data_IF_055485931375
#
_entry.id   IF_055485931375
#
_cell.length_a   1.000
_cell.length_b   1.000
_cell.length_c   1.000
_cell.angle_alpha   90.00
_cell.angle_beta   90.00
_cell.angle_gamma   90.00
#
_symmetry.space_group_name_H-M   'P 1'
#
loop_
_entity.id
_entity.type
_entity.pdbx_description
1 polymer ?
#
# COMPACT_ATOMS: atom_id res chain seq x y z
N UNK A 1 11.67 2.80 23.50
CA UNK A 1 10.91 2.15 22.11
C UNK A 1 10.68 2.69 21.03
N UNK A 2 10.82 3.14 20.10
CA UNK A 2 11.31 4.30 18.91
C UNK A 2 10.51 4.52 18.02
N UNK A 3 9.19 5.27 18.80
CA UNK A 3 8.29 6.41 17.60
C UNK A 3 9.91 7.26 17.13
N UNK A 4 10.59 7.78 18.24
CA UNK A 4 11.27 9.26 18.07
C UNK A 4 12.53 8.63 16.26
N UNK A 5 12.57 7.88 15.96
CA UNK A 5 12.53 7.46 14.73
C UNK A 5 11.96 7.71 13.55
N UNK A 6 10.64 7.76 13.75
CA UNK A 6 9.94 7.74 12.34
C UNK A 6 9.29 9.05 12.10
N UNK A 7 9.47 9.95 10.81
CA UNK A 7 9.82 10.90 10.73
C UNK A 7 8.94 11.57 9.73
N UNK A 8 8.45 12.18 9.47
CA UNK A 8 8.14 13.01 8.29
C UNK A 8 8.86 13.22 6.80
N UNK A 9 9.14 12.95 5.46
CA UNK A 9 10.06 12.86 4.49
C UNK A 9 10.83 11.63 4.55
N UNK A 10 10.64 10.56 5.50
CA UNK A 10 10.69 9.39 5.03
C UNK A 10 10.03 8.91 4.05
N UNK A 11 10.66 7.83 3.10
CA UNK A 11 9.93 7.30 1.67
C UNK A 11 10.41 5.93 1.55
N UNK A 12 9.73 5.24 0.52
CA UNK A 12 10.20 3.89 0.25
C UNK A 12 9.50 3.34 -0.76
N UNK A 13 10.07 2.68 -2.08
CA UNK A 13 9.09 1.59 -2.97
C UNK A 13 9.53 0.67 -2.85
N UNK A 14 8.10 0.08 -2.72
CA UNK A 14 7.35 -1.38 -2.64
C UNK A 14 7.57 -1.56 -4.29
N UNK A 15 7.64 -2.92 -5.17
CA UNK A 15 7.60 -3.36 -6.02
C UNK A 15 6.11 -4.53 -5.78
N UNK A 16 5.99 -5.00 -6.36
CA UNK A 16 4.55 -5.83 -6.04
C UNK A 16 4.55 -6.33 -7.62
N UNK A 17 4.51 -7.59 -8.26
CA UNK A 17 3.79 -8.73 -9.17
C UNK A 17 2.45 -9.24 -8.89
N UNK A 18 1.68 -8.42 -9.83
CA UNK A 18 0.37 -8.78 -10.39
C UNK A 18 -0.19 -9.81 -10.27
N UNK A 19 -0.77 -10.28 -9.37
CA UNK A 19 -1.54 -11.83 -9.35
C UNK A 19 -2.75 -12.00 -10.10
N UNK A 20 -3.11 -13.58 -10.49
CA UNK A 20 -4.50 -13.95 -10.76
C UNK A 20 -5.55 -13.05 -9.78
N UNK A 21 -5.13 -13.62 -8.63
CA UNK A 21 -6.09 -13.54 -7.38
C UNK A 21 -6.13 -11.80 -6.75
N UNK A 22 -5.22 -10.64 -7.58
CA UNK A 22 -4.97 -9.62 -7.78
C UNK A 22 -6.25 -8.76 -8.35
N UNK A 23 -7.11 -9.54 -9.20
CA UNK A 23 -7.19 -8.85 -10.54
C UNK A 23 -8.88 -8.54 -10.38
N UNK A 24 -9.37 -8.00 -11.35
CA UNK A 24 -11.00 -7.70 -11.08
C UNK A 24 -11.76 -9.01 -11.52
N UNK A 25 -11.40 -10.36 -11.78
CA UNK A 25 -12.22 -11.41 -12.08
C UNK A 25 -12.38 -12.36 -10.65
N UNK A 26 -13.30 -11.50 -9.90
CA UNK A 26 -14.01 -12.60 -9.22
C UNK A 26 -14.95 -13.65 -9.09
N UNK A 27 -14.68 -14.14 -10.56
CA UNK A 27 -15.94 -14.94 -11.09
C UNK A 27 -14.92 -16.45 -11.42
N UNK A 28 -13.43 -16.26 -11.97
CA UNK A 28 -12.82 -16.95 -12.85
C UNK A 28 -12.91 -16.90 -14.74
N UNK A 29 -13.87 -16.19 -14.93
CA UNK A 29 -14.12 -15.96 -16.21
C UNK A 29 -12.61 -15.37 -16.89
N UNK A 30 -11.97 -16.45 -18.02
CA UNK A 30 -10.82 -15.50 -18.41
C UNK A 30 -10.80 -14.35 -19.50
N UNK A 31 -10.17 -13.70 -19.71
CA UNK A 31 -9.89 -12.86 -20.75
C UNK A 31 -9.80 -11.39 -20.59
N UNK A 32 -10.37 -10.82 -19.38
CA UNK A 32 -9.86 -9.06 -18.73
C UNK A 32 -9.44 -8.96 -17.43
N UNK A 33 -8.43 -10.17 -17.27
CA UNK A 33 -8.18 -10.01 -15.79
C UNK A 33 -6.80 -8.84 -15.93
N UNK A 34 -7.18 -7.29 -14.86
CA UNK A 34 -6.43 -6.51 -14.74
C UNK A 34 -6.52 -6.54 -12.86
N UNK A 35 -5.51 -5.56 -12.88
CA UNK A 35 -5.54 -5.30 -11.13
C UNK A 35 -6.76 -5.00 -10.88
N UNK A 36 -7.00 -4.87 -9.60
CA UNK A 36 -8.97 -4.50 -9.05
C UNK A 36 -7.70 -2.97 -8.43
N UNK A 37 -9.31 -2.23 -8.36
CA UNK A 37 -9.04 -1.29 -7.38
C UNK A 37 -8.84 -1.53 -5.74
N UNK A 38 -9.89 -2.60 -5.32
CA UNK A 38 -9.43 -3.21 -4.16
C UNK A 38 -8.00 -3.77 -3.55
N UNK A 39 -7.82 -4.36 -4.61
CA UNK A 39 -5.93 -4.95 -4.34
C UNK A 39 -5.45 -3.69 -4.96
N UNK A 40 -5.25 -2.71 -5.89
CA UNK A 40 -4.30 -1.41 -5.33
C UNK A 40 -4.70 -1.10 -4.12
N UNK A 41 -5.55 -0.85 -3.96
CA UNK A 41 -5.39 -0.28 -2.24
C UNK A 41 -4.75 -1.18 -1.27
N UNK A 42 -4.83 -2.29 -1.60
CA UNK A 42 -4.43 -3.26 -0.45
C UNK A 42 -2.87 -3.46 -0.20
N UNK A 43 -2.17 -3.27 -2.05
CA UNK A 43 -0.82 -2.70 -1.93
C UNK A 43 -0.08 -1.93 -1.81
N UNK A 44 -1.11 -0.66 -1.62
CA UNK A 44 -0.78 0.42 -0.72
C UNK A 44 -0.75 0.27 0.78
N UNK A 45 -1.54 -0.23 1.00
CA UNK A 45 -1.68 -0.48 2.62
C UNK A 45 -0.46 -1.27 3.05
N UNK A 46 -0.08 -2.20 2.37
CA UNK A 46 0.95 -3.05 2.07
C UNK A 46 2.18 -2.40 2.50
N UNK A 47 2.54 -1.46 1.46
CA UNK A 47 3.43 -0.51 1.60
C UNK A 47 4.01 0.09 2.52
N UNK A 48 2.41 0.98 3.19
CA UNK A 48 2.73 1.83 4.42
C UNK A 48 3.31 0.70 5.36
N UNK A 49 2.42 -0.16 5.72
CA UNK A 49 2.94 -1.33 7.04
C UNK A 49 4.46 -1.98 6.65
N UNK A 50 4.78 -2.06 5.95
CA UNK A 50 6.22 -2.83 5.52
C UNK A 50 7.19 -0.68 5.97
N UNK A 51 6.93 -0.16 5.38
CA UNK A 51 7.86 0.81 5.58
C UNK A 51 7.16 0.90 7.57
N UNK A 52 6.45 1.32 7.51
CA UNK A 52 6.16 1.35 9.43
C UNK A 52 6.84 0.32 10.44
N UNK A 53 6.62 -0.65 9.98
CA UNK A 53 6.82 -2.07 10.82
C UNK A 53 8.35 -1.74 11.30
N UNK A 54 9.58 -1.45 11.02
CA UNK A 54 10.58 -1.67 11.96
C UNK A 54 10.81 -0.37 12.73
N UNK A 55 9.75 0.43 12.72
CA UNK A 55 9.89 1.17 14.23
C UNK A 55 9.08 1.48 14.80
N UNK A 56 7.55 0.13 15.32
CA UNK A 56 7.01 -0.48 16.18
C UNK A 56 7.47 -1.11 17.04
N UNK A 57 6.93 -0.80 18.17
CA UNK A 57 6.96 -1.87 19.26
C UNK A 57 7.43 -3.31 18.61
N UNK A 58 7.68 -3.85 19.34
CA UNK A 58 7.29 -5.16 19.79
C UNK A 58 5.46 -5.62 20.16
N UNK A 59 5.23 -6.53 19.20
CA UNK A 59 3.71 -6.70 19.72
C UNK A 59 2.66 -5.44 19.30
N UNK A 60 3.01 -4.56 18.34
CA UNK A 60 2.21 -3.34 17.49
C UNK A 60 2.30 -3.84 16.48
N UNK A 61 1.40 -3.29 15.93
CA UNK A 61 0.95 -3.35 14.63
C UNK A 61 0.13 -2.12 14.16
N UNK A 62 -0.35 -1.79 12.65
CA UNK A 62 -1.04 -0.44 12.43
C UNK A 62 -2.27 -0.95 11.94
N UNK A 63 -3.46 -0.29 11.62
CA UNK A 63 -4.65 -0.10 10.93
C UNK A 63 -4.73 1.00 10.17
N UNK A 64 -5.14 0.92 8.82
CA UNK A 64 -5.66 1.84 7.46
C UNK A 64 -6.91 2.49 8.68
N UNK A 65 -7.07 3.54 8.18
CA UNK A 65 -8.56 4.39 8.83
C UNK A 65 -9.13 5.30 7.62
N UNK A 66 -8.41 5.93 6.96
CA UNK A 66 -8.98 6.61 6.04
C UNK A 66 -8.15 6.52 4.76
N UNK A 67 -8.97 6.37 3.59
CA UNK A 67 -7.97 6.72 2.58
C UNK A 67 -8.99 7.73 1.69
N UNK A 68 -8.37 9.24 0.87
CA UNK A 68 -8.66 10.13 0.23
C UNK A 68 -7.67 10.38 -0.95
N UNK A 69 -9.04 10.12 -1.97
CA UNK A 69 -8.81 10.65 -2.93
C UNK A 69 -7.64 9.39 -3.98
N UNK A 70 -7.77 8.18 -3.85
CA UNK A 70 -7.25 6.98 -4.63
C UNK A 70 -7.99 7.11 -5.86
N UNK A 71 -7.18 7.36 -7.25
CA UNK A 71 -7.61 7.16 -8.55
C UNK A 71 -6.69 5.98 -9.10
N UNK A 72 -7.78 4.74 -9.44
CA UNK A 72 -7.41 3.92 -10.36
C UNK A 72 -7.03 4.25 -12.25
N UNK A 73 -6.15 4.83 -12.56
CA UNK A 73 -6.25 5.58 -13.87
C UNK A 73 -6.09 4.54 -15.05
N UNK A 74 -5.42 3.44 -14.77
CA UNK A 74 -4.96 2.61 -16.01
C UNK A 74 -4.53 1.72 -15.14
N UNK A 75 -5.05 0.55 -16.15
CA UNK A 75 -5.52 -0.74 -16.40
C UNK A 75 -4.25 -1.65 -15.99
N UNK A 76 -3.59 -2.66 -15.38
CA UNK A 76 -2.40 -3.28 -15.02
C UNK A 76 -2.85 -5.05 -15.38
N UNK A 77 -1.93 -5.55 -16.02
CA UNK A 77 -2.18 -7.17 -16.47
C UNK A 77 -1.61 -7.77 -15.25
N UNK A 78 -2.15 -8.85 -15.01
CA UNK A 78 -1.81 -10.34 -14.35
C UNK A 78 -0.07 -10.30 -15.07
N UNK A 79 1.28 -10.37 -14.33
CA UNK A 79 2.45 -10.98 -14.44
C UNK A 79 3.21 -9.38 -14.54
N UNK A 80 2.71 -8.07 -14.42
CA UNK A 80 3.11 -6.53 -14.69
C UNK A 80 3.41 -6.38 -13.37
N UNK A 81 4.68 -5.16 -13.16
CA UNK A 81 4.90 -5.05 -11.93
C UNK A 81 4.07 -3.72 -11.65
N UNK A 82 3.74 -3.58 -10.48
CA UNK A 82 3.35 -1.57 -9.93
C UNK A 82 4.26 -1.66 -9.08
N UNK A 83 4.90 -0.57 -8.88
CA UNK A 83 5.91 -0.16 -7.93
C UNK A 83 4.60 1.18 -6.95
N UNK A 84 4.84 0.91 -5.88
CA UNK A 84 3.80 1.88 -5.28
C UNK A 84 4.95 2.87 -4.13
N UNK A 85 5.39 4.25 -4.84
CA UNK A 85 6.13 4.88 -4.06
C UNK A 85 5.21 5.94 -3.20
N UNK A 86 5.86 5.54 -1.73
CA UNK A 86 5.47 5.89 -0.58
C UNK A 86 6.11 7.00 0.14
N UNK A 87 5.34 7.91 0.78
CA UNK A 87 5.86 9.23 1.12
C UNK A 87 5.23 9.50 2.84
N UNK A 88 6.29 9.24 4.08
CA UNK A 88 5.67 10.05 5.20
C UNK A 88 5.15 11.19 4.95
N UNK A 89 3.91 11.91 5.06
CA UNK A 89 3.89 13.22 4.85
C UNK A 89 3.87 13.73 6.30
N UNK A 90 3.08 12.88 7.79
CA UNK A 90 2.60 13.54 9.00
C UNK A 90 2.70 12.44 9.59
N UNK A 91 3.22 12.90 10.76
CA UNK A 91 3.42 11.96 12.03
C UNK A 91 3.47 12.44 12.83
N UNK A 92 1.82 11.55 13.73
CA UNK A 92 1.31 12.38 15.11
C UNK A 92 1.12 11.22 16.39
N UNK A 93 1.16 11.53 17.25
CA UNK A 93 1.00 10.35 18.23
C UNK A 93 -0.11 9.30 18.32
N UNK A 94 -1.03 9.37 17.38
CA UNK A 94 -2.16 9.05 17.17
C UNK A 94 -2.11 8.47 16.15
N UNK A 95 -1.92 9.37 14.50
CA UNK A 95 -2.20 8.94 13.45
C UNK A 95 -1.10 9.49 12.57
N UNK A 96 -0.69 8.80 11.62
CA UNK A 96 0.52 8.82 10.53
C UNK A 96 0.01 9.08 9.10
N UNK A 97 -0.02 10.18 8.54
CA UNK A 97 -0.27 10.33 6.66
C UNK A 97 0.84 9.59 5.88
N UNK A 98 -0.01 9.34 4.52
CA UNK A 98 1.29 8.90 3.76
C UNK A 98 0.90 9.76 2.41
N UNK A 99 1.26 10.22 1.46
CA UNK A 99 1.83 10.49 0.45
C UNK A 99 1.58 8.65 -0.58
N UNK A 100 1.27 8.50 -1.71
CA UNK A 100 1.39 7.69 -2.49
C UNK A 100 1.09 8.30 -3.85
#
# INVERSE_FOLDING_TARGET
MTMDKFKSGQSANVDFVITSEMSTNRTGKPGAEVLSTPSLLGLMEGACIKLTEPFLPENYSTVGYAVDGLRHLAPTKVGETVTINIEVTEVDSKKNAFGI
#
